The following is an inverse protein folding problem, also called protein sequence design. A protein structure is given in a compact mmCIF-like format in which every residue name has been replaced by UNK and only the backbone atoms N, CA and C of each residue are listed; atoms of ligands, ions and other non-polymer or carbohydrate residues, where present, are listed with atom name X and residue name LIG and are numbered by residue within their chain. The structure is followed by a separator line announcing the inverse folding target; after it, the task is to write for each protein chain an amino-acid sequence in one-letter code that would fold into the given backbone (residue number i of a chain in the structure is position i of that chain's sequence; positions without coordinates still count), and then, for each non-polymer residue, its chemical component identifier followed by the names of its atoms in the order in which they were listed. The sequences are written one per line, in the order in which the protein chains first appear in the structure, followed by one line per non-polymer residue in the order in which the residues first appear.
data_IF_394946585577
#
_entry.id   IF_394946585577
#
_cell.length_a   1.000
_cell.length_b   1.000
_cell.length_c   1.000
_cell.angle_alpha   90.00
_cell.angle_beta   90.00
_cell.angle_gamma   90.00
#
_symmetry.space_group_name_H-M   'P 1'
#
loop_
_entity.id
_entity.type
_entity.pdbx_description
1 polymer ?
#
# COMPACT_ATOMS: atom_id res chain seq x y z
N UNK A 1 -13.43 -54.71 50.10
CA UNK A 1 -13.25 -53.55 51.74
C UNK A 1 -12.35 -52.24 50.76
N UNK A 2 -12.41 -51.42 50.77
CA UNK A 2 -13.35 -50.56 50.46
C UNK A 2 -13.30 -49.07 49.39
N UNK A 3 -14.07 -49.67 48.03
CA UNK A 3 -14.21 -48.88 46.78
C UNK A 3 -15.17 -47.48 47.38
N UNK A 4 -15.13 -46.42 47.75
CA UNK A 4 -15.88 -45.40 48.56
C UNK A 4 -15.13 -44.27 49.49
N UNK A 5 -14.00 -43.46 48.94
CA UNK A 5 -14.69 -42.32 48.60
C UNK A 5 -13.54 -41.07 48.17
N UNK A 6 -13.42 -41.56 46.78
CA UNK A 6 -12.66 -39.89 46.23
C UNK A 6 -13.52 -38.96 45.25
N UNK A 7 -14.70 -39.12 45.26
CA UNK A 7 -15.48 -38.83 44.18
C UNK A 7 -15.90 -37.01 44.61
N UNK A 8 -16.26 -36.87 46.20
CA UNK A 8 -16.85 -35.36 46.24
C UNK A 8 -15.84 -33.82 45.36
N UNK A 9 -14.28 -34.27 45.54
CA UNK A 9 -12.96 -33.11 44.67
C UNK A 9 -13.40 -33.28 43.32
N UNK A 10 -13.23 -34.27 42.58
CA UNK A 10 -13.73 -34.90 41.24
C UNK A 10 -15.08 -33.96 40.72
N UNK A 11 -16.04 -34.07 41.47
CA UNK A 11 -17.87 -33.86 41.26
C UNK A 11 -18.02 -31.95 40.93
N UNK A 12 -16.83 -31.56 42.36
CA UNK A 12 -16.52 -30.34 42.47
C UNK A 12 -15.88 -29.60 41.31
N UNK A 13 -14.55 -30.16 41.11
CA UNK A 13 -14.36 -29.56 39.69
C UNK A 13 -14.79 -30.05 38.29
N UNK A 14 -15.49 -30.73 38.00
CA UNK A 14 -15.98 -30.78 36.82
C UNK A 14 -17.59 -29.50 36.48
N UNK A 15 -17.57 -29.28 38.08
CA UNK A 15 -19.40 -28.30 37.87
C UNK A 15 -18.26 -27.09 38.10
N UNK A 16 -17.56 -26.70 38.95
CA UNK A 16 -17.53 -25.40 39.36
C UNK A 16 -15.94 -24.96 38.30
N UNK A 17 -15.08 -25.49 37.97
CA UNK A 17 -13.84 -25.43 37.75
C UNK A 17 -12.86 -25.41 38.60
N UNK A 18 -13.17 -25.12 40.16
CA UNK A 18 -12.80 -24.59 41.48
C UNK A 18 -11.77 -25.97 42.29
N UNK A 19 -10.67 -25.76 42.13
CA UNK A 19 -10.21 -27.43 42.62
C UNK A 19 -9.80 -26.89 44.36
N UNK A 20 -10.23 -27.91 45.03
CA UNK A 20 -10.34 -27.86 46.30
C UNK A 20 -9.12 -29.24 46.97
N UNK A 21 -8.30 -28.90 47.96
CA UNK A 21 -7.60 -29.27 48.36
C UNK A 21 -6.38 -29.08 47.20
N UNK A 22 -5.10 -29.62 48.55
CA UNK A 22 -3.47 -29.34 47.94
C UNK A 22 -2.91 -30.30 46.96
N UNK A 23 -3.54 -31.88 46.78
CA UNK A 23 -3.15 -32.74 46.90
C UNK A 23 -3.00 -32.88 45.07
N UNK A 24 -3.00 -32.29 44.21
CA UNK A 24 -3.32 -32.25 43.01
C UNK A 24 -1.94 -31.05 42.27
N UNK A 25 -0.82 -31.36 42.13
CA UNK A 25 -0.20 -30.36 41.88
C UNK A 25 -0.87 -29.53 40.21
N UNK A 26 -0.06 -28.12 39.98
CA UNK A 26 -0.72 -27.72 38.59
C UNK A 26 0.09 -28.10 37.88
N UNK A 27 -0.85 -28.33 36.57
CA UNK A 27 -0.42 -28.34 34.95
C UNK A 27 -0.08 -27.35 33.96
N UNK A 28 -0.38 -26.61 34.71
CA UNK A 28 -0.12 -24.98 33.99
C UNK A 28 1.19 -24.70 33.87
N UNK A 29 1.87 -24.51 33.01
CA UNK A 29 3.14 -24.28 32.21
C UNK A 29 4.29 -25.51 32.32
N UNK A 30 3.28 -27.02 32.24
CA UNK A 30 4.02 -28.08 31.82
C UNK A 30 3.87 -28.73 30.33
N UNK A 31 2.91 -27.54 29.17
CA UNK A 31 3.07 -27.66 28.19
C UNK A 31 2.43 -29.17 27.97
N UNK A 32 1.42 -29.54 28.76
CA UNK A 32 0.90 -30.96 28.39
C UNK A 32 -0.16 -30.90 27.14
N UNK A 33 -0.06 -31.86 26.17
CA UNK A 33 -0.85 -31.96 24.77
C UNK A 33 -1.36 -33.68 25.08
N UNK A 34 -3.09 -34.07 24.85
CA UNK A 34 -3.48 -34.54 24.40
C UNK A 34 -2.39 -35.50 23.57
N UNK A 35 -2.17 -37.00 23.98
CA UNK A 35 -1.47 -37.62 22.83
C UNK A 35 -1.82 -37.65 21.59
N UNK A 36 -3.24 -37.76 21.30
CA UNK A 36 -3.70 -37.50 20.14
C UNK A 36 -2.96 -36.11 19.03
N UNK A 37 -2.99 -35.13 19.96
CA UNK A 37 -2.14 -33.80 19.28
C UNK A 37 -0.83 -33.91 19.64
N UNK A 38 -0.29 -34.98 20.13
CA UNK A 38 1.46 -35.61 20.66
C UNK A 38 2.49 -34.76 18.76
N UNK A 39 2.15 -34.97 18.00
CA UNK A 39 2.25 -34.76 16.31
C UNK A 39 2.22 -33.12 16.40
N UNK A 40 1.44 -32.83 16.76
CA UNK A 40 1.22 -31.43 16.52
C UNK A 40 2.16 -30.20 17.39
N UNK A 41 2.79 -30.46 18.08
CA UNK A 41 3.50 -29.69 19.82
C UNK A 41 4.65 -28.86 18.92
N UNK A 42 4.97 -30.07 17.42
CA UNK A 42 6.09 -28.99 16.85
C UNK A 42 5.57 -28.53 15.27
N UNK A 43 4.86 -27.36 15.26
CA UNK A 43 3.72 -26.82 14.65
C UNK A 43 5.59 -26.54 13.34
N UNK A 44 6.73 -26.43 13.55
CA UNK A 44 7.61 -25.69 12.23
C UNK A 44 7.51 -27.42 11.50
N UNK A 45 7.37 -28.56 12.06
CA UNK A 45 7.70 -29.61 11.26
C UNK A 45 6.63 -29.78 10.11
N UNK A 46 5.44 -28.92 10.86
CA UNK A 46 4.22 -29.47 9.65
C UNK A 46 3.99 -27.86 8.46
N UNK A 47 3.64 -28.68 7.33
CA UNK A 47 3.11 -27.84 6.26
C UNK A 47 1.95 -27.53 6.43
N UNK A 48 1.98 -26.24 6.38
CA UNK A 48 0.44 -25.59 7.22
C UNK A 48 0.57 -23.66 6.11
N UNK A 49 -0.21 -22.98 6.48
CA UNK A 49 -0.21 -22.11 5.75
C UNK A 49 0.55 -20.97 6.04
N UNK A 50 0.79 -20.78 7.45
CA UNK A 50 1.58 -19.81 8.20
C UNK A 50 2.91 -20.82 7.58
N UNK A 51 4.15 -19.69 7.71
CA UNK A 51 4.22 -18.72 7.46
C UNK A 51 3.76 -17.93 6.21
N UNK A 52 3.15 -16.52 6.68
CA UNK A 52 2.72 -15.80 5.26
C UNK A 52 3.93 -14.49 4.98
N UNK A 53 4.03 -14.55 3.81
CA UNK A 53 4.71 -13.69 3.00
C UNK A 53 3.96 -12.27 2.62
N UNK A 54 4.22 -11.52 3.31
CA UNK A 54 3.96 -9.86 2.90
C UNK A 54 4.78 -9.02 1.67
N UNK A 55 4.06 -9.80 0.59
CA UNK A 55 5.53 -8.98 -0.70
C UNK A 55 5.11 -8.06 -0.90
N UNK A 56 6.27 -7.01 -1.41
CA UNK A 56 6.33 -5.89 -1.57
C UNK A 56 5.63 -5.90 -3.17
N UNK A 57 5.45 -4.51 -3.81
CA UNK A 57 5.00 -3.99 -4.82
C UNK A 57 3.85 -4.67 -5.31
N UNK A 58 3.13 -5.73 -4.93
CA UNK A 58 2.12 -6.45 -5.43
C UNK A 58 0.66 -6.01 -4.81
N UNK A 59 -0.30 -5.60 -5.06
CA UNK A 59 -1.73 -5.27 -5.12
C UNK A 59 -2.24 -6.10 -4.52
N UNK A 60 -3.90 -5.42 -3.74
CA UNK A 60 -4.96 -6.69 -3.79
C UNK A 60 -4.33 -7.99 -3.25
N UNK A 61 -5.16 -8.82 -3.64
CA UNK A 61 -5.29 -10.33 -2.96
C UNK A 61 -3.75 -11.13 -2.93
N UNK A 62 -3.21 -10.65 -4.10
CA UNK A 62 -1.61 -11.22 -4.69
C UNK A 62 -0.86 -10.47 -3.63
N UNK A 63 -0.64 -9.34 -2.64
CA UNK A 63 0.09 -9.17 -1.94
C UNK A 63 0.27 -9.90 -0.37
N UNK A 64 -0.13 -10.74 -0.38
CA UNK A 64 -0.02 -11.60 0.88
C UNK A 64 0.13 -13.04 0.42
N UNK A 65 0.91 -14.23 0.51
CA UNK A 65 1.33 -15.45 0.49
C UNK A 65 1.79 -16.51 1.37
N UNK A 66 1.23 -17.62 0.98
CA UNK A 66 1.79 -18.34 2.25
C UNK A 66 3.46 -19.11 1.63
N UNK A 67 4.17 -19.16 2.60
CA UNK A 67 5.78 -19.73 2.09
C UNK A 67 5.44 -20.91 1.53
N UNK A 68 4.23 -21.83 1.52
CA UNK A 68 4.30 -22.95 1.29
C UNK A 68 4.10 -22.55 -0.24
N UNK A 69 3.27 -21.99 -0.26
CA UNK A 69 2.42 -21.65 -1.93
C UNK A 69 3.55 -20.81 -2.74
N UNK A 70 4.27 -20.66 -2.38
CA UNK A 70 5.56 -19.69 -3.10
C UNK A 70 6.78 -20.77 -3.45
N UNK A 71 6.73 -21.82 -2.54
CA UNK A 71 7.61 -23.03 -2.71
C UNK A 71 7.02 -23.74 -4.34
N UNK A 72 6.10 -23.94 -3.75
CA UNK A 72 4.85 -25.31 -4.67
C UNK A 72 4.91 -24.56 -6.22
N UNK A 73 4.95 -23.08 -5.82
CA UNK A 73 4.68 -22.37 -7.17
C UNK A 73 6.42 -22.33 -8.10
N UNK A 74 7.08 -22.11 -7.23
CA UNK A 74 9.30 -22.10 -7.98
C UNK A 74 9.19 -23.87 -8.08
N UNK A 75 8.62 -24.95 -7.08
CA UNK A 75 9.32 -25.89 -7.46
C UNK A 75 8.39 -26.31 -8.75
N UNK A 76 6.82 -26.16 -8.86
CA UNK A 76 6.32 -26.64 -10.75
C UNK A 76 7.59 -26.07 -11.68
N UNK A 77 8.11 -25.10 -11.51
CA UNK A 77 9.05 -24.55 -12.77
C UNK A 77 10.34 -24.50 -12.62
N UNK A 78 10.75 -24.88 -11.54
CA UNK A 78 12.31 -25.65 -11.77
C UNK A 78 12.52 -27.03 -11.71
N UNK A 79 11.49 -27.75 -10.81
CA UNK A 79 11.78 -29.49 -10.62
C UNK A 79 11.15 -29.84 -11.79
N UNK A 80 11.62 -30.53 -12.66
CA UNK A 80 11.32 -31.35 -14.22
C UNK A 80 10.74 -32.58 -13.25
N UNK A 81 10.29 -33.26 -13.86
CA UNK A 81 9.65 -34.90 -13.94
C UNK A 81 11.42 -35.20 -13.69
N UNK A 82 11.66 -36.69 -12.95
CA UNK A 82 12.70 -37.21 -12.64
C UNK A 82 13.28 -37.31 -11.31
N UNK A 83 14.67 -37.86 -11.20
CA UNK A 83 15.30 -38.31 -10.45
C UNK A 83 15.27 -36.03 -9.62
N UNK A 84 16.78 -35.97 -10.45
CA UNK A 84 17.17 -34.55 -10.28
C UNK A 84 16.24 -33.47 -9.86
N UNK A 85 14.69 -33.20 -10.42
CA UNK A 85 13.68 -32.62 -10.00
C UNK A 85 13.14 -33.27 -8.41
N UNK A 86 12.85 -34.45 -8.29
CA UNK A 86 12.83 -34.88 -7.00
C UNK A 86 13.79 -34.47 -6.04
N UNK A 87 14.89 -34.87 -5.91
CA UNK A 87 16.69 -34.50 -5.57
C UNK A 87 16.00 -32.54 -5.17
N UNK A 88 15.70 -31.96 -6.03
CA UNK A 88 15.56 -30.63 -5.75
C UNK A 88 14.18 -30.11 -4.57
N UNK A 89 13.42 -31.41 -4.93
CA UNK A 89 11.80 -30.38 -4.56
C UNK A 89 12.34 -31.19 -2.85
N UNK A 90 13.19 -32.54 -2.51
CA UNK A 90 13.42 -32.66 -1.32
C UNK A 90 14.27 -31.56 -0.48
N UNK A 91 15.07 -30.89 -1.22
CA UNK A 91 16.01 -30.39 -0.43
C UNK A 91 15.52 -28.66 -0.14
N UNK A 92 14.19 -28.24 -1.38
CA UNK A 92 13.79 -26.85 -1.14
C UNK A 92 12.74 -27.19 -0.15
N UNK A 93 12.15 -28.26 0.27
CA UNK A 93 11.40 -28.76 1.35
C UNK A 93 11.80 -28.43 2.26
N UNK A 94 13.32 -29.06 2.38
CA UNK A 94 14.24 -29.21 3.87
C UNK A 94 14.64 -27.78 3.98
N UNK A 95 14.50 -26.92 2.94
CA UNK A 95 14.98 -24.99 3.34
C UNK A 95 13.74 -24.43 3.79
N UNK A 96 12.59 -24.97 3.27
CA UNK A 96 10.95 -24.16 3.98
C UNK A 96 11.23 -24.85 5.18
N UNK A 97 11.20 -25.85 5.97
CA UNK A 97 11.75 -26.29 6.85
C UNK A 97 12.28 -25.68 8.00
N UNK A 98 13.53 -25.28 7.62
CA UNK A 98 14.77 -24.72 7.98
C UNK A 98 14.31 -23.45 8.33
N UNK A 99 13.38 -22.94 7.15
CA UNK A 99 12.89 -21.13 7.65
C UNK A 99 12.03 -21.48 8.34
N UNK A 100 10.90 -22.06 8.60
CA UNK A 100 9.93 -22.53 9.45
C UNK A 100 10.35 -22.48 10.96
N UNK A 101 11.73 -23.26 10.94
CA UNK A 101 12.08 -23.34 11.97
C UNK A 101 13.04 -22.08 12.89
N UNK A 102 13.51 -21.39 11.82
CA UNK A 102 14.10 -19.89 12.48
C UNK A 102 13.09 -19.49 13.05
N UNK A 103 11.99 -18.89 11.93
CA UNK A 103 10.68 -17.97 12.41
C UNK A 103 9.90 -18.43 14.36
N UNK A 104 10.00 -20.04 14.12
CA UNK A 104 9.77 -20.42 15.17
C UNK A 104 10.59 -19.94 16.65
N UNK A 105 11.87 -20.14 16.30
CA UNK A 105 12.71 -19.75 17.45
C UNK A 105 13.19 -18.22 17.23
N UNK A 106 12.05 -17.68 16.75
CA UNK A 106 11.99 -15.60 16.42
C UNK A 106 12.76 -15.27 15.88
N UNK A 107 13.46 -16.26 14.79
CA UNK A 107 13.92 -14.75 13.72
C UNK A 107 13.03 -13.98 12.95
N UNK A 108 13.31 -12.96 12.24
CA UNK A 108 11.80 -12.27 11.42
C UNK A 108 13.21 -11.38 10.35
N UNK A 109 12.73 -11.41 9.69
CA UNK A 109 13.13 -10.63 8.08
C UNK A 109 12.47 -10.91 7.00
N UNK A 110 13.27 -10.75 5.62
CA UNK A 110 13.03 -10.71 4.41
C UNK A 110 13.15 -12.18 4.13
N UNK A 111 11.94 -12.40 2.96
CA UNK A 111 12.18 -13.81 2.84
C UNK A 111 13.49 -14.49 1.89
N UNK A 112 14.11 -13.27 1.36
CA UNK A 112 15.67 -13.44 0.40
C UNK A 112 16.28 -13.65 1.57
N UNK A 113 16.28 -12.98 2.39
CA UNK A 113 17.49 -12.96 3.86
C UNK A 113 17.29 -14.52 4.56
N UNK A 114 16.01 -14.95 5.07
CA UNK A 114 15.59 -16.11 5.78
C UNK A 114 16.12 -17.21 4.63
N UNK A 115 15.56 -17.09 3.24
CA UNK A 115 16.26 -18.02 2.19
C UNK A 115 18.05 -18.00 2.36
N UNK A 116 18.58 -17.24 2.19
CA UNK A 116 19.92 -17.34 2.11
C UNK A 116 20.49 -17.54 3.28
N UNK A 117 19.78 -17.51 4.56
CA UNK A 117 20.95 -17.85 6.21
C UNK A 117 20.11 -19.61 6.12
N UNK A 118 19.09 -19.63 5.30
CA UNK A 118 18.75 -21.51 5.07
C UNK A 118 18.98 -22.24 4.41
N UNK A 119 19.31 -21.65 3.71
CA UNK A 119 20.42 -22.45 2.30
C UNK A 119 21.87 -22.54 2.57
N UNK A 120 22.76 -21.35 3.50
CA UNK A 120 23.87 -21.16 3.76
C UNK A 120 24.25 -22.21 5.18
N UNK A 121 23.55 -22.45 5.89
CA UNK A 121 22.97 -24.01 7.04
C UNK A 121 22.24 -25.25 6.38
N UNK A 122 21.68 -25.12 5.79
CA UNK A 122 22.06 -26.50 4.75
C UNK A 122 23.51 -26.79 3.90
N UNK A 123 24.01 -25.96 3.20
CA UNK A 123 25.28 -25.81 2.71
C UNK A 123 26.67 -26.75 3.64
N UNK A 124 26.49 -26.12 5.04
CA UNK A 124 26.89 -26.30 6.11
C UNK A 124 26.88 -27.90 6.01
N UNK A 125 26.17 -28.58 6.21
CA UNK A 125 25.76 -29.68 6.95
C UNK A 125 25.31 -30.85 5.28
N UNK A 126 25.34 -30.58 4.47
CA UNK A 126 25.33 -31.09 3.25
C UNK A 126 26.09 -31.24 2.04
N UNK A 127 27.19 -29.92 2.06
CA UNK A 127 27.69 -28.95 0.94
C UNK A 127 27.64 -27.94 0.22
N UNK A 128 28.52 -27.34 -0.19
CA UNK A 128 28.31 -25.80 -0.71
C UNK A 128 27.48 -26.14 -1.85
N UNK A 129 28.20 -27.08 -3.09
CA UNK A 129 27.04 -27.18 -3.87
C UNK A 129 25.61 -27.27 -4.12
N UNK A 130 25.15 -27.90 -2.96
CA UNK A 130 23.42 -27.73 -2.32
C UNK A 130 23.05 -26.22 -2.11
N UNK A 131 23.76 -25.22 -1.62
CA UNK A 131 23.70 -23.91 -1.19
C UNK A 131 23.62 -23.45 -2.46
N UNK A 132 24.31 -23.33 -3.23
CA UNK A 132 24.49 -22.74 -4.74
C UNK A 132 22.69 -22.91 -5.59
N UNK A 133 22.45 -24.15 -5.29
CA UNK A 133 21.32 -24.62 -6.16
C UNK A 133 20.50 -24.12 -5.70
N UNK A 134 19.89 -24.12 -3.80
CA UNK A 134 19.15 -23.31 -3.76
C UNK A 134 18.85 -21.88 -3.63
N UNK A 135 20.07 -21.16 -3.62
CA UNK A 135 20.37 -20.02 -3.97
C UNK A 135 20.24 -19.26 -5.87
N UNK A 136 20.38 -20.76 -6.53
CA UNK A 136 19.78 -20.29 -7.49
C UNK A 136 18.53 -20.30 -8.01
N UNK A 137 17.92 -21.21 -7.22
CA UNK A 137 16.19 -22.29 -7.49
C UNK A 137 15.71 -20.65 -6.88
N UNK A 138 16.09 -19.80 -5.60
CA UNK A 138 15.56 -18.95 -5.36
C UNK A 138 14.72 -17.33 -6.47
N UNK A 139 15.75 -17.69 -7.46
CA UNK A 139 15.71 -16.83 -8.67
C UNK A 139 14.53 -16.36 -9.10
N UNK A 140 13.62 -18.07 -8.86
CA UNK A 140 12.30 -18.22 -9.30
C UNK A 140 10.86 -17.91 -8.88
N UNK A 141 11.20 -17.39 -7.17
CA UNK A 141 10.56 -17.30 -6.21
C UNK A 141 10.13 -15.31 -7.24
N UNK A 142 8.35 -15.98 -7.25
CA UNK A 142 7.93 -14.28 -7.89
C UNK A 142 7.81 -13.51 -6.70
N UNK A 143 8.68 -12.41 -6.30
CA UNK A 143 8.52 -11.89 -5.42
C UNK A 143 9.28 -12.01 -3.94
N UNK A 144 9.02 -10.80 -3.20
CA UNK A 144 9.92 -10.61 -2.14
C UNK A 144 9.41 -9.79 -0.79
N UNK A 145 9.44 -10.07 0.05
CA UNK A 145 8.99 -9.59 1.28
C UNK A 145 9.32 -10.01 2.41
N UNK A 146 8.37 -9.14 3.61
CA UNK A 146 8.44 -9.84 4.83
C UNK A 146 7.86 -10.92 5.45
N UNK A 147 8.19 -11.88 5.81
CA UNK A 147 7.90 -13.19 6.31
C UNK A 147 7.37 -13.15 7.97
N UNK A 148 6.11 -13.40 8.11
CA UNK A 148 5.49 -13.29 9.46
C UNK A 148 4.71 -14.47 9.86
N UNK A 149 5.53 -15.16 10.97
CA UNK A 149 4.95 -16.39 11.68
C UNK A 149 3.78 -16.01 12.55
N UNK A 150 2.98 -17.39 12.72
CA UNK A 150 1.75 -16.77 13.43
C UNK A 150 1.58 -16.39 15.15
N UNK A 151 2.21 -16.01 15.35
CA UNK A 151 2.15 -14.91 16.23
C UNK A 151 1.57 -13.98 17.01
N UNK A 152 1.00 -13.11 17.82
CA UNK A 152 0.02 -12.70 18.45
C UNK A 152 0.29 -11.19 17.27
N UNK A 153 1.50 -10.99 17.02
CA UNK A 153 1.81 -9.43 16.54
C UNK A 153 1.21 -9.54 14.78
N UNK A 154 1.23 -11.30 14.40
CA UNK A 154 0.89 -11.28 12.94
C UNK A 154 -0.63 -10.60 12.11
N UNK A 155 -1.76 -10.59 13.33
CA UNK A 155 -2.82 -10.02 12.53
C UNK A 155 -2.69 -8.32 12.44
N UNK A 156 -2.28 -8.03 13.58
CA UNK A 156 -1.32 -6.00 12.23
C UNK A 156 -0.69 -5.99 11.76
N UNK A 157 0.45 -6.84 11.63
CA UNK A 157 1.12 -6.74 10.06
C UNK A 157 0.29 -6.56 9.35
N UNK A 158 -0.28 -8.03 9.28
CA UNK A 158 -1.37 -8.39 8.22
C UNK A 158 -2.28 -7.60 7.36
N UNK A 159 -2.76 -6.85 8.40
CA UNK A 159 -3.76 -5.96 8.39
C UNK A 159 -3.10 -4.78 7.74
N UNK A 160 -1.93 -4.59 8.12
CA UNK A 160 -1.28 -2.92 8.00
C UNK A 160 -0.55 -3.00 6.47
N UNK A 161 -0.01 -4.36 6.30
CA UNK A 161 0.49 -4.72 4.80
C UNK A 161 -0.98 -4.83 3.47
N UNK A 162 -2.21 -5.31 3.89
CA UNK A 162 -3.20 -5.40 3.29
C UNK A 162 -3.71 -4.01 2.93
N UNK A 163 -3.40 -2.58 4.18
CA UNK A 163 -4.19 -2.07 3.98
C UNK A 163 -3.17 -1.07 3.02
N UNK A 164 -1.91 -1.16 3.39
CA UNK A 164 -1.00 -0.21 2.26
C UNK A 164 -0.68 -0.37 1.31
N UNK A 165 -1.13 -2.15 1.04
CA UNK A 165 -0.94 -2.56 -0.96
C UNK A 165 -2.42 -1.73 -1.30
N UNK A 166 -3.99 -1.86 -0.46
CA UNK A 166 -4.77 -1.41 -1.52
C UNK A 166 -4.87 0.13 -1.18
N UNK A 167 -4.20 1.06 -0.35
CA UNK A 167 -4.15 2.52 -0.42
C UNK A 167 -3.17 2.68 -1.29
N UNK A 168 -2.03 2.28 -1.69
CA UNK A 168 -0.63 2.22 -2.88
C UNK A 168 -1.70 2.56 -4.12
N UNK A 169 -2.83 1.24 -4.34
CA UNK A 169 -3.51 1.10 -5.30
C UNK A 169 -4.72 2.61 -5.78
N UNK A 170 -5.12 2.96 -4.71
CA UNK A 170 -5.81 4.01 -4.59
C UNK A 170 -5.22 5.43 -4.85
N UNK A 171 -3.74 5.50 -4.19
CA UNK A 171 -3.23 6.62 -4.36
C UNK A 171 -2.71 6.47 -5.83
N UNK A 172 -2.20 5.16 -6.52
CA UNK A 172 -1.65 6.00 -8.17
C UNK A 172 -2.85 6.44 -9.10
N UNK A 173 -4.05 5.30 -9.11
CA UNK A 173 -5.50 5.67 -9.56
C UNK A 173 -5.84 7.51 -9.52
N UNK A 174 -5.80 8.06 -8.11
CA UNK A 174 -5.84 9.33 -7.87
C UNK A 174 -5.28 10.44 -8.54
N UNK A 175 -3.27 10.21 -8.26
CA UNK A 175 -2.52 10.90 -8.77
C UNK A 175 -2.66 10.67 -10.54
N UNK A 176 -3.18 9.62 -10.96
CA UNK A 176 -3.52 9.86 -12.49
C UNK A 176 -3.99 10.42 -12.86
N UNK A 177 -5.27 10.70 -12.07
CA UNK A 177 -6.72 11.53 -12.27
C UNK A 177 -6.74 12.76 -11.95
N UNK A 178 -6.17 13.45 -10.54
CA UNK A 178 -5.36 14.47 -10.89
C UNK A 178 -4.35 15.32 -11.44
N UNK A 179 -3.45 14.57 -11.75
CA UNK A 179 -2.03 14.82 -12.55
C UNK A 179 -2.69 15.41 -14.03
N UNK A 180 -4.06 14.42 -14.69
CA UNK A 180 -4.58 14.74 -15.92
C UNK A 180 -5.42 16.17 -15.57
N UNK A 181 -5.78 16.24 -14.38
CA UNK A 181 -6.92 17.39 -14.33
C UNK A 181 -5.64 18.64 -14.14
N UNK A 182 -5.15 18.80 -13.49
CA UNK A 182 -3.79 19.91 -13.23
C UNK A 182 -3.49 19.83 -14.85
N UNK A 183 -3.00 19.45 -15.40
CA UNK A 183 -2.45 19.08 -17.07
C UNK A 183 -3.57 20.14 -17.67
N UNK A 184 -4.91 19.58 -17.98
CA UNK A 184 -5.85 20.51 -18.49
C UNK A 184 -5.90 21.68 -17.80
N UNK A 185 -5.97 21.58 -17.06
CA UNK A 185 -6.45 23.32 -16.50
C UNK A 185 -5.34 24.31 -16.82
N UNK A 186 -4.00 23.58 -16.49
CA UNK A 186 -2.91 24.61 -16.95
C UNK A 186 -2.46 24.59 -18.20
N UNK A 187 -3.03 23.84 -18.99
CA UNK A 187 -3.16 24.45 -20.68
C UNK A 187 -4.45 25.20 -21.08
N UNK A 188 -5.26 25.37 -20.34
CA UNK A 188 -6.27 26.15 -20.35
C UNK A 188 -5.66 27.99 -20.11
N UNK A 189 -5.20 27.85 -19.11
CA UNK A 189 -4.41 29.30 -18.46
C UNK A 189 -3.14 29.28 -19.24
N UNK A 190 -2.37 28.76 -20.08
CA UNK A 190 -1.53 28.87 -20.91
C UNK A 190 -1.68 29.20 -22.05
N UNK A 191 -2.73 28.54 -22.48
CA UNK A 191 -4.06 28.96 -23.97
C UNK A 191 -4.48 30.77 -24.08
N UNK A 192 -5.20 30.99 -23.07
CA UNK A 192 -5.64 32.24 -22.35
C UNK A 192 -3.89 32.93 -22.60
N UNK A 193 -3.03 32.61 -21.59
CA UNK A 193 -2.27 33.68 -22.17
C UNK A 193 -1.76 33.67 -23.38
N UNK A 194 -1.10 32.76 -24.28
CA UNK A 194 -0.77 32.93 -25.56
C UNK A 194 -1.62 34.12 -26.20
N UNK A 195 -2.83 33.79 -25.93
CA UNK A 195 -3.88 34.95 -26.75
C UNK A 195 -4.64 36.41 -25.97
N UNK A 196 -3.51 36.46 -24.76
CA UNK A 196 -3.90 37.58 -24.24
C UNK A 196 -2.72 38.82 -24.85
N UNK A 197 -3.17 39.55 -24.80
CA UNK A 197 -2.18 41.32 -24.64
C UNK A 197 -0.11 41.03 -24.56
N UNK A 198 -0.97 40.29 -23.00
CA UNK A 198 0.35 40.08 -22.65
C UNK A 198 0.97 39.30 -23.19
N UNK A 199 1.04 37.93 -23.75
CA UNK A 199 0.98 37.04 -24.17
C UNK A 199 1.84 37.42 -26.06
N UNK A 200 1.05 38.53 -26.45
CA UNK A 200 1.42 39.02 -28.17
C UNK A 200 2.74 40.02 -27.76
N UNK A 201 3.82 39.83 -26.28
CA UNK A 201 4.73 41.03 -26.63
C UNK A 201 5.83 39.93 -27.39
N UNK A 202 6.62 41.03 -27.48
CA UNK A 202 8.14 40.21 -27.92
C UNK A 202 8.77 39.41 -27.41
N UNK A 203 8.75 39.86 -26.13
CA UNK A 203 9.40 38.84 -25.09
C UNK A 203 8.91 37.02 -24.48
N UNK A 204 7.68 37.39 -24.62
CA UNK A 204 6.87 36.41 -24.69
C UNK A 204 6.76 35.29 -25.66
N UNK A 205 6.61 36.04 -26.88
CA UNK A 205 6.40 35.52 -28.19
C UNK A 205 7.92 34.43 -28.45
N UNK A 206 9.15 35.33 -28.04
CA UNK A 206 10.49 34.67 -27.86
C UNK A 206 10.78 33.85 -26.80
N UNK A 207 9.95 34.04 -25.78
CA UNK A 207 10.21 32.77 -24.72
C UNK A 207 9.83 31.51 -25.07
N UNK A 208 7.87 31.38 -25.86
CA UNK A 208 7.13 30.53 -26.09
C UNK A 208 8.17 29.86 -27.30
N UNK A 209 9.07 30.52 -28.01
CA UNK A 209 9.36 29.44 -29.54
C UNK A 209 11.16 29.13 -28.72
N UNK A 210 11.19 27.47 -28.68
CA UNK A 210 12.57 26.47 -28.81
C UNK A 210 13.40 27.47 -29.14
N UNK A 211 15.17 27.28 -28.36
CA UNK A 211 15.81 27.97 -28.51
C UNK A 211 16.38 27.80 -30.26
N UNK A 212 16.03 27.08 -30.89
CA UNK A 212 16.55 26.52 -32.55
C UNK A 212 16.45 27.95 -33.04
N UNK A 213 15.54 28.02 -33.41
CA UNK A 213 14.72 29.26 -34.27
C UNK A 213 14.47 31.04 -33.91
N UNK A 214 15.46 30.95 -32.72
CA UNK A 214 15.41 32.53 -31.88
C UNK A 214 16.13 33.41 -32.96
N UNK A 215 17.09 33.38 -33.85
CA UNK A 215 17.81 34.50 -34.38
C UNK A 215 17.54 34.31 -35.86
N UNK A 216 16.14 33.98 -35.96
CA UNK A 216 15.26 33.73 -37.30
C UNK A 216 14.26 34.78 -37.90
N UNK A 217 13.96 35.18 -36.21
CA UNK A 217 12.22 35.85 -36.27
C UNK A 217 12.30 37.37 -35.77
N UNK A 218 11.86 38.36 -36.36
CA UNK A 218 11.47 39.50 -35.75
C UNK A 218 10.25 39.32 -35.08
N UNK A 219 10.50 39.33 -33.15
CA UNK A 219 9.34 39.50 -32.65
C UNK A 219 9.01 40.33 -32.82
N UNK A 220 9.26 41.67 -32.73
CA UNK A 220 8.67 43.06 -32.70
C UNK A 220 7.59 43.25 -33.94
N UNK A 221 7.92 42.65 -35.16
CA UNK A 221 7.11 42.55 -36.15
C UNK A 221 6.04 41.91 -35.68
N UNK A 222 6.95 40.60 -35.21
CA UNK A 222 5.60 39.48 -35.22
C UNK A 222 4.62 39.91 -34.19
N UNK A 223 4.69 40.27 -32.91
CA UNK A 223 4.09 40.80 -32.39
C UNK A 223 2.84 42.25 -32.85
N UNK A 224 3.23 42.55 -33.67
CA UNK A 224 2.55 43.57 -34.37
C UNK A 224 1.31 42.81 -35.24
N UNK A 225 1.63 42.13 -35.69
CA UNK A 225 0.72 41.03 -37.11
C UNK A 225 -0.12 40.25 -36.10
N UNK A 226 0.21 39.67 -35.37
CA UNK A 226 -0.82 39.03 -34.26
C UNK A 226 -1.53 39.47 -33.35
N UNK A 227 -1.02 40.82 -32.39
CA UNK A 227 -1.50 41.87 -32.07
C UNK A 227 -2.91 42.37 -33.28
N UNK A 228 -2.81 42.39 -34.02
CA UNK A 228 -3.74 43.05 -35.10
C UNK A 228 -4.78 42.05 -35.94
N UNK A 229 -4.83 40.69 -35.74
CA UNK A 229 -5.34 39.36 -35.69
C UNK A 229 -6.09 38.73 -35.39
N UNK A 230 -5.81 38.58 -34.19
CA UNK A 230 -6.67 37.83 -33.25
C UNK A 230 -7.69 38.57 -32.48
N UNK A 231 -8.92 37.63 -32.47
CA UNK A 231 -9.76 38.17 -31.39
C UNK A 231 -9.02 38.11 -29.88
N UNK A 232 -9.06 38.95 -29.26
CA UNK A 232 -9.07 39.23 -28.08
C UNK A 232 -9.99 38.35 -27.33
N UNK A 233 -9.32 37.07 -27.07
CA UNK A 233 -9.56 36.15 -25.69
C UNK A 233 -9.11 35.96 -24.56
N UNK A 234 -9.29 37.30 -23.68
CA UNK A 234 -9.06 37.17 -22.55
C UNK A 234 -9.64 36.24 -21.25
N UNK A 235 -9.12 35.38 -20.71
CA UNK A 235 -9.45 34.59 -19.76
C UNK A 235 -10.27 36.17 -18.51
N UNK A 236 -12.01 35.47 -17.98
CA UNK A 236 -12.47 36.77 -17.19
C UNK A 236 -11.51 36.52 -16.04
N UNK A 237 -11.31 37.66 -14.81
CA UNK A 237 -10.67 37.81 -14.14
C UNK A 237 -11.35 36.33 -13.10
N UNK A 238 -12.62 36.89 -12.94
CA UNK A 238 -12.98 35.52 -12.11
C UNK A 238 -12.58 34.04 -12.60
N UNK A 239 -13.07 33.42 -13.38
CA UNK A 239 -12.17 32.41 -14.10
C UNK A 239 -10.74 32.16 -13.95
N UNK A 240 -10.15 33.39 -14.26
CA UNK A 240 -8.16 33.21 -13.93
C UNK A 240 -7.94 32.21 -12.89
N UNK A 241 -9.11 33.18 -11.22
CA UNK A 241 -8.82 33.46 -10.34
C UNK A 241 -9.47 32.30 -9.80
N UNK A 242 -10.40 31.51 -10.66
CA UNK A 242 -10.91 30.38 -9.81
C UNK A 242 -10.10 29.04 -10.42
N UNK A 243 -9.52 29.58 -11.56
CA UNK A 243 -8.58 27.76 -11.86
C UNK A 243 -7.29 28.04 -10.98
N UNK A 244 -6.38 29.34 -10.63
CA UNK A 244 -5.29 28.80 -10.12
C UNK A 244 -5.47 29.22 -8.59
N UNK A 245 -6.54 29.21 -7.92
CA UNK A 245 -7.23 28.90 -6.63
C UNK A 245 -7.32 27.49 -6.43
N UNK A 246 -8.08 26.95 -7.35
CA UNK A 246 -8.10 25.52 -7.96
C UNK A 246 -6.66 24.50 -7.60
N UNK A 247 -6.06 25.54 -8.79
CA UNK A 247 -4.53 24.28 -8.70
C UNK A 247 -3.89 24.92 -7.81
N UNK A 248 -3.94 25.67 -6.96
CA UNK A 248 -2.90 25.59 -5.89
C UNK A 248 -3.37 25.02 -4.51
N UNK A 249 -4.72 24.56 -4.64
CA UNK A 249 -5.85 23.54 -3.46
C UNK A 249 -4.92 21.91 -4.11
N UNK A 250 -5.87 21.88 -5.35
CA UNK A 250 -4.57 20.44 -5.99
C UNK A 250 -3.51 19.94 -5.72
N UNK A 251 -2.71 20.90 -5.71
CA UNK A 251 -1.12 20.99 -5.34
C UNK A 251 -0.78 20.61 -4.28
N UNK A 252 -1.35 21.35 -3.19
CA UNK A 252 -0.98 21.69 -1.59
C UNK A 252 -1.72 20.21 -0.85
N UNK A 253 -2.47 19.35 -1.85
CA UNK A 253 -2.94 18.14 -1.20
C UNK A 253 -1.92 17.49 -0.10
N UNK A 254 -2.73 16.50 1.13
CA UNK A 254 -1.92 15.95 1.78
C UNK A 254 -2.08 14.69 1.94
N UNK A 255 -3.03 14.14 1.12
CA UNK A 255 -3.90 12.87 1.61
C UNK A 255 -3.49 11.95 1.15
N UNK A 256 -2.82 11.48 -0.37
CA UNK A 256 -2.20 11.10 -0.97
C UNK A 256 -0.20 11.22 -1.08
N UNK A 257 0.05 10.59 -0.90
CA UNK A 257 1.95 10.74 -0.42
C UNK A 257 2.16 10.15 -2.12
N UNK A 258 3.30 10.86 -2.69
CA UNK A 258 4.04 10.75 -3.96
C UNK A 258 4.78 9.49 -4.40
N UNK A 259 4.74 9.28 -3.06
CA UNK A 259 5.89 7.56 -2.84
C UNK A 259 5.40 7.70 -0.94
N UNK A 260 4.90 6.41 -0.66
CA UNK A 260 5.46 5.52 0.34
C UNK A 260 6.72 5.79 1.20
N UNK A 261 7.59 5.80 0.62
CA UNK A 261 8.53 6.26 1.32
C UNK A 261 9.01 7.64 1.55
N UNK A 262 8.45 8.44 0.76
CA UNK A 262 8.63 10.13 0.93
C UNK A 262 7.36 11.00 1.71
N UNK A 263 6.92 9.89 2.91
CA UNK A 263 5.98 10.14 3.66
C UNK A 263 5.85 11.88 4.44
N UNK A 264 7.36 12.24 4.49
CA UNK A 264 7.47 13.16 5.38
C UNK A 264 6.31 14.94 5.34
N UNK A 265 5.86 14.96 4.07
CA UNK A 265 5.07 15.97 4.05
C UNK A 265 3.23 15.91 4.14
N UNK A 266 3.11 14.12 3.77
CA UNK A 266 1.62 13.68 3.93
C UNK A 266 1.00 13.16 5.14
N UNK A 267 -0.44 13.03 5.12
CA UNK A 267 -1.18 12.59 6.12
C UNK A 267 -0.90 10.47 6.69
N UNK A 268 -0.40 10.85 7.41
CA UNK A 268 -0.26 9.23 8.33
C UNK A 268 -2.09 8.64 8.28
N UNK A 269 -2.22 7.55 8.02
CA UNK A 269 -3.59 6.93 8.38
C UNK A 269 -3.37 5.09 9.12
N UNK A 270 -2.15 5.06 9.82
CA UNK A 270 -2.23 4.00 10.38
C UNK A 270 -2.23 4.48 12.05
N UNK A 271 -2.81 3.83 12.66
CA UNK A 271 -2.98 4.43 14.24
C UNK A 271 -3.06 3.60 15.11
N UNK A 272 -2.33 3.67 16.40
CA UNK A 272 -2.76 2.16 17.47
C UNK A 272 -3.90 2.68 18.38
N UNK A 273 -4.66 3.33 18.01
CA UNK A 273 -6.34 3.72 19.09
C UNK A 273 -6.91 4.69 18.07
N UNK A 274 -8.17 4.33 18.48
CA UNK A 274 -8.98 5.04 18.00
C UNK A 274 -9.45 6.36 17.97
N UNK A 275 -8.93 6.83 19.45
CA UNK A 275 -8.81 8.66 19.77
C UNK A 275 -8.24 8.95 18.76
N UNK A 276 -6.73 8.64 18.64
CA UNK A 276 -6.15 9.53 17.88
C UNK A 276 -6.45 9.63 16.28
N UNK A 277 -7.37 8.29 15.73
CA UNK A 277 -7.85 8.00 14.51
C UNK A 277 -9.18 9.13 14.69
N UNK A 278 -10.14 9.25 15.28
CA UNK A 278 -11.04 10.11 15.67
C UNK A 278 -10.91 11.81 15.31
N UNK A 279 -9.53 12.41 16.63
CA UNK A 279 -8.97 13.32 16.23
C UNK A 279 -8.35 13.92 14.93
N UNK A 280 -7.93 13.02 13.97
CA UNK A 280 -7.05 13.29 12.68
C UNK A 280 -8.43 13.56 11.88
N UNK A 281 -9.64 12.14 12.17
CA UNK A 281 -10.94 12.37 10.89
C UNK A 281 -10.97 13.84 10.98
N UNK A 282 -11.10 14.08 12.77
CA UNK A 282 -12.05 15.70 12.58
C UNK A 282 -11.05 16.68 12.19
N UNK A 283 -9.75 16.81 12.23
CA UNK A 283 -8.74 17.83 12.02
C UNK A 283 -8.68 17.77 10.26
N UNK A 284 -9.08 16.81 9.64
CA UNK A 284 -8.75 17.00 8.28
C UNK A 284 -10.04 16.64 7.03
N UNK A 285 -11.12 16.80 7.62
CA UNK A 285 -12.82 16.71 7.30
C UNK A 285 -12.88 18.07 6.51
N UNK A 286 -12.20 19.35 7.17
CA UNK A 286 -12.06 20.50 6.15
C UNK A 286 -11.24 20.89 5.20
N UNK A 287 -10.04 20.04 4.79
CA UNK A 287 -8.88 19.87 3.83
C UNK A 287 -9.86 18.99 3.30
N UNK A 288 -10.63 17.42 3.25
CA UNK A 288 -11.04 16.60 2.34
C UNK A 288 -12.04 17.48 1.78
N UNK A 289 -12.84 18.05 2.49
CA UNK A 289 -14.19 18.98 1.44
C UNK A 289 -13.38 20.32 0.74
N UNK A 290 -12.62 20.37 1.39
CA UNK A 290 -11.97 21.28 0.31
C UNK A 290 -11.24 21.09 -1.28
N UNK A 291 -10.53 19.73 -1.04
CA UNK A 291 -10.03 19.27 -1.85
C UNK A 291 -11.24 18.49 -2.94
N UNK A 292 -12.30 18.39 -2.53
CA UNK A 292 -13.73 17.29 -3.10
C UNK A 292 -13.88 18.45 -4.26
N UNK A 293 -14.06 20.05 -3.53
CA UNK A 293 -14.58 21.21 -4.30
C UNK A 293 -13.62 21.40 -5.20
N UNK A 294 -12.49 21.16 -5.08
CA UNK A 294 -11.49 21.58 -5.94
C UNK A 294 -11.37 20.38 -7.27
N UNK A 295 -11.65 19.24 -6.95
CA UNK A 295 -11.68 18.09 -8.24
C UNK A 295 -13.36 18.51 -9.13
N UNK A 296 -13.86 18.56 -7.97
CA UNK A 296 -15.23 18.84 -9.06
C UNK A 296 -15.47 20.60 -9.68
N UNK A 297 -14.48 21.30 -9.24
CA UNK A 297 -14.59 22.40 -9.91
C UNK A 297 -13.86 22.45 -11.11
N UNK A 298 -12.37 21.35 -10.93
CA UNK A 298 -11.72 21.02 -11.70
C UNK A 298 -12.07 20.73 -12.68
N UNK A 299 -12.94 19.18 -12.36
CA UNK A 299 -13.58 18.41 -13.26
C UNK A 299 -14.20 19.37 -14.90
N UNK A 300 -15.40 20.46 -13.99
CA UNK A 300 -16.41 21.33 -14.81
C UNK A 300 -15.48 22.09 -15.66
N UNK A 301 -14.30 22.86 -14.92
CA UNK A 301 -13.74 23.64 -16.19
C UNK A 301 -13.12 22.69 -17.59
N UNK A 302 -12.57 21.76 -16.71
CA UNK A 302 -11.50 20.80 -18.02
C UNK A 302 -12.25 20.55 -18.83
N UNK A 303 -13.95 20.25 -18.79
CA UNK A 303 -14.77 19.82 -19.70
C UNK A 303 -15.44 20.59 -20.41
N UNK A 304 -15.38 22.57 -19.68
CA UNK A 304 -16.06 23.26 -20.08
C UNK A 304 -17.47 23.52 -20.01
N UNK A 305 -17.61 22.70 -18.74
CA UNK A 305 -19.23 22.97 -18.32
C UNK A 305 -19.23 23.87 -17.13
N UNK A 306 -18.64 24.71 -16.80
CA UNK A 306 -18.39 25.67 -15.39
C UNK A 306 -19.29 26.71 -15.59
N UNK A 307 -20.48 27.03 -14.77
CA UNK A 307 -21.53 28.03 -15.36
C UNK A 307 -21.56 28.66 -13.84
N UNK A 308 -20.68 30.04 -13.80
CA UNK A 308 -20.61 30.97 -12.43
C UNK A 308 -21.66 31.06 -12.09
N UNK A 309 -23.33 31.74 -12.86
CA UNK A 309 -24.35 31.83 -11.99
C UNK A 309 -25.20 30.47 -11.21
N UNK A 310 -24.65 29.32 -11.19
CA UNK A 310 -25.40 28.18 -11.45
C UNK A 310 -24.45 27.51 -10.03
N UNK A 311 -22.68 27.38 -10.31
CA UNK A 311 -22.07 27.13 -9.46
C UNK A 311 -21.52 27.55 -8.41
N UNK A 312 -21.30 29.00 -8.66
CA UNK A 312 -20.74 29.70 -7.70
C UNK A 312 -21.73 29.30 -6.08
N UNK A 313 -23.02 29.92 -5.93
CA UNK A 313 -23.58 29.37 -5.06
C UNK A 313 -23.55 27.97 -4.11
N UNK A 314 -23.76 26.89 -5.36
CA UNK A 314 -23.39 25.74 -4.59
C UNK A 314 -22.39 25.32 -3.76
N UNK A 315 -20.65 25.93 -4.74
CA UNK A 315 -19.37 25.75 -4.26
C UNK A 315 -19.36 26.50 -2.77
N UNK A 316 -20.36 27.83 -3.12
CA UNK A 316 -19.67 28.77 -1.64
C UNK A 316 -20.01 28.05 -0.50
N UNK A 317 -21.53 27.12 -0.28
CA UNK A 317 -21.54 26.44 0.45
C UNK A 317 -21.36 25.60 0.98
N UNK A 318 -20.61 24.84 0.20
CA UNK A 318 -19.55 23.19 0.07
C UNK A 318 -18.24 23.28 1.20
N UNK A 319 -19.06 22.23 2.11
CA UNK A 319 -18.34 22.53 2.96
C UNK A 319 -18.45 20.82 3.70
N UNK A 320 -18.14 20.02 5.19
CA UNK A 320 -17.81 18.96 5.74
C UNK A 320 -19.22 18.40 5.29
N UNK A 321 -20.28 18.52 5.59
CA UNK A 321 -21.32 18.02 5.54
C UNK A 321 -21.95 18.00 4.36
N UNK A 322 -21.24 18.24 3.16
CA UNK A 322 -21.58 18.37 1.62
C UNK A 322 -20.85 17.30 0.93
N UNK A 323 -20.01 16.29 2.31
CA UNK A 323 -19.39 15.32 1.16
C UNK A 323 -20.22 13.80 1.49
N UNK A 324 -20.17 13.25 0.62
CA UNK A 324 -20.79 11.79 0.39
C UNK A 324 -20.16 10.46 0.70
N UNK A 325 -20.53 9.41 1.10
CA UNK A 325 -20.07 8.26 1.04
C UNK A 325 -18.61 7.94 -0.05
N UNK A 326 -19.33 8.36 -1.39
CA UNK A 326 -18.86 8.05 -2.56
C UNK A 326 -17.14 9.06 -2.44
N UNK A 327 -17.12 9.88 -1.87
CA UNK A 327 -16.10 11.30 -1.90
C UNK A 327 -15.49 11.00 -0.47
N UNK A 328 -15.95 10.43 0.82
CA UNK A 328 -15.26 10.05 1.46
C UNK A 328 -14.04 8.14 1.13
N UNK A 329 -15.25 7.50 -0.31
CA UNK A 329 -14.33 6.35 -0.48
C UNK A 329 -13.15 6.45 -0.92
N UNK A 330 -13.30 7.52 -1.86
CA UNK A 330 -12.01 8.08 -2.78
C UNK A 330 -10.30 8.23 -1.42
N UNK A 331 -10.58 8.80 -0.54
CA UNK A 331 -9.91 8.70 0.43
C UNK A 331 -8.94 7.80 1.28
N UNK A 332 -7.97 7.94 1.51
CA UNK A 332 -7.62 6.92 2.69
C UNK A 332 -8.14 6.84 3.57
#
# INVERSE_FOLDING_TARGET
MDMKTRQPAQQIFHLTGKRQGDALQAIDGLKLLPALLAPYRDLAALRHDFPLVLLDGVDGPGSVRSLSALVDGMLREVAPRGIEGERLRRHALQLETEIRRALADGAEGRLSDLWEAAAARLGEREGETLEQVLLHAASALHGDGEVVACTQTMPARLLAHVWRAAQGAKARQFHTELSGLMLRLSDILRAAHVHSEAGTRPESLKASLGGSHRDAFDFDLLSRIVGKGMPQQDLPPSRRQRLEQTLAVLRSQRFFAPDPEAAGDCFNFVYDNCADAARAYEQRAADAASLIKALSIAELEAAGRYVEAEHDPVFESFDVESLTAADLARFP
#
